data_IF_684161032001
#
_entry.id   IF_684161032001
#
_cell.length_a   1.000
_cell.length_b   1.000
_cell.length_c   1.000
_cell.angle_alpha   90.00
_cell.angle_beta   90.00
_cell.angle_gamma   90.00
#
_symmetry.space_group_name_H-M   'P 1'
#
loop_
_entity.id
_entity.type
_entity.pdbx_description
1 polymer ?
#
# COMPACT_ATOMS: atom_id res chain seq x y z
N UNK A 1 -2.81 9.87 -13.74
CA UNK A 1 -2.64 9.08 -12.69
C UNK A 1 -2.09 8.02 -12.91
N UNK A 2 -1.10 7.09 -11.87
CA UNK A 2 -1.02 5.35 -11.73
C UNK A 2 -0.99 5.01 -10.67
N UNK A 3 -1.73 3.84 -10.88
CA UNK A 3 -2.71 3.00 -9.72
C UNK A 3 -1.55 1.84 -9.38
N UNK A 4 -1.30 2.10 -7.99
CA UNK A 4 -0.63 0.65 -7.69
C UNK A 4 -1.50 0.23 -6.59
N UNK A 5 -1.77 -1.68 -7.22
CA UNK A 5 -2.51 -2.10 -5.96
C UNK A 5 -1.93 -3.51 -6.26
N UNK A 6 -1.93 -4.49 -5.05
CA UNK A 6 -1.20 -5.54 -5.32
C UNK A 6 -1.73 -6.83 -6.03
N UNK A 7 -0.92 -7.79 -6.21
CA UNK A 7 -0.98 -8.60 -7.30
C UNK A 7 -1.73 -9.80 -6.84
N UNK A 8 -2.71 -9.85 -6.46
CA UNK A 8 -3.65 -11.05 -5.88
C UNK A 8 -4.65 -11.69 -7.19
N UNK A 9 -5.08 -12.82 -7.05
CA UNK A 9 -6.15 -13.14 -7.86
C UNK A 9 -7.88 -12.11 -7.96
N UNK A 10 -7.94 -11.77 -7.37
CA UNK A 10 -8.96 -10.64 -6.70
C UNK A 10 -8.69 -9.39 -7.24
N UNK A 11 -7.87 -8.62 -7.25
CA UNK A 11 -7.50 -7.72 -7.66
C UNK A 11 -6.59 -7.75 -9.32
N UNK A 12 -6.37 -8.57 -9.91
CA UNK A 12 -5.85 -8.95 -11.30
C UNK A 12 -7.17 -10.12 -11.44
N UNK A 13 -8.43 -9.76 -11.42
CA UNK A 13 -9.76 -10.61 -11.89
C UNK A 13 -10.12 -9.27 -13.31
N UNK A 14 -10.39 -10.25 -14.13
CA UNK A 14 -10.50 -9.36 -15.58
C UNK A 14 -11.62 -8.02 -15.51
N UNK A 15 -12.60 -7.88 -14.67
CA UNK A 15 -13.66 -7.26 -14.36
C UNK A 15 -13.03 -6.30 -13.36
N UNK A 16 -12.27 -6.32 -12.56
CA UNK A 16 -11.76 -5.22 -11.67
C UNK A 16 -10.90 -4.55 -13.03
N UNK A 17 -9.98 -5.31 -13.40
CA UNK A 17 -8.92 -4.65 -14.47
C UNK A 17 -9.92 -3.89 -15.63
N UNK A 18 -10.22 -4.37 -16.26
CA UNK A 18 -11.54 -3.55 -16.89
C UNK A 18 -12.17 -2.21 -16.69
N UNK A 19 -12.95 -2.25 -15.56
CA UNK A 19 -13.28 -1.08 -14.79
C UNK A 19 -11.74 -0.15 -14.51
N UNK A 20 -11.13 -0.51 -14.04
CA UNK A 20 -9.66 0.52 -14.22
C UNK A 20 -9.23 1.04 -15.62
N UNK A 21 -9.60 0.36 -16.56
CA UNK A 21 -9.07 0.41 -17.54
C UNK A 21 -10.54 1.93 -18.17
N UNK A 22 -12.10 1.56 -18.52
CA UNK A 22 -13.19 2.30 -18.03
C UNK A 22 -12.58 3.79 -17.80
N UNK A 23 -12.46 3.70 -15.90
CA UNK A 23 -11.95 5.02 -15.27
C UNK A 23 -10.64 5.87 -15.72
N UNK A 24 -10.04 5.57 -17.36
CA UNK A 24 -8.42 5.62 -17.66
C UNK A 24 -7.12 6.18 -16.57
N UNK A 25 -7.54 5.21 -15.98
CA UNK A 25 -6.45 4.62 -14.98
C UNK A 25 -5.10 3.97 -15.24
N UNK A 26 -4.17 3.97 -15.67
CA UNK A 26 -3.09 3.62 -15.69
C UNK A 26 -3.07 1.98 -14.17
N UNK A 27 -3.19 1.19 -14.31
CA UNK A 27 -2.80 0.21 -13.52
C UNK A 27 -1.07 -0.09 -13.79
N UNK A 28 -0.70 0.12 -12.32
CA UNK A 28 0.92 -0.20 -12.27
C UNK A 28 1.28 -1.78 -12.02
N UNK A 29 1.95 -2.93 -12.95
CA UNK A 29 2.21 -4.00 -12.90
C UNK A 29 3.23 -4.59 -11.73
N UNK A 30 2.66 -4.97 -10.85
CA UNK A 30 3.16 -5.53 -9.53
C UNK A 30 3.96 -6.69 -9.43
N UNK A 31 4.90 -6.95 -9.06
CA UNK A 31 5.66 -8.32 -8.83
C UNK A 31 4.69 -8.81 -7.47
N UNK A 32 4.30 -10.48 -7.74
CA UNK A 32 3.61 -11.36 -6.94
C UNK A 32 4.54 -11.28 -5.30
N UNK A 33 3.72 -11.15 -4.47
CA UNK A 33 4.41 -11.29 -3.22
C UNK A 33 5.70 -10.02 -2.61
N UNK A 34 5.46 -9.05 -3.37
CA UNK A 34 5.93 -7.91 -2.88
C UNK A 34 5.15 -6.75 -2.13
N UNK A 35 5.43 -7.39 -0.71
CA UNK A 35 4.05 -6.43 -0.01
C UNK A 35 5.62 -5.40 0.94
N UNK A 36 6.66 -5.69 0.77
CA UNK A 36 7.50 -4.68 0.97
C UNK A 36 7.94 -3.42 0.24
N UNK A 37 7.33 -3.58 -1.35
CA UNK A 37 7.46 -2.37 -1.67
C UNK A 37 5.96 -1.85 -1.75
N UNK A 38 5.08 -2.17 -0.90
CA UNK A 38 3.79 -1.09 -1.34
C UNK A 38 3.87 0.02 -0.30
N UNK A 39 3.31 1.06 -0.95
CA UNK A 39 3.16 1.95 0.33
C UNK A 39 1.98 2.01 1.58
N UNK A 40 1.36 1.49 0.75
CA UNK A 40 -0.19 1.39 1.87
C UNK A 40 0.57 0.19 3.14
N UNK A 41 1.09 -1.03 2.72
CA UNK A 41 1.51 -1.20 3.72
C UNK A 41 2.22 -0.75 4.79
N UNK A 42 3.30 0.36 4.75
CA UNK A 42 4.03 1.12 5.53
C UNK A 42 3.02 1.53 5.89
N UNK A 43 2.02 2.53 5.46
CA UNK A 43 1.38 3.43 5.96
C UNK A 43 0.41 2.28 7.61
N UNK A 44 0.19 1.90 7.02
CA UNK A 44 -0.69 0.35 7.86
C UNK A 44 0.30 -0.07 9.03
N UNK A 45 1.68 -0.36 8.55
CA UNK A 45 2.48 -0.93 9.49
C UNK A 45 2.63 0.75 10.46
N UNK A 46 2.39 1.93 9.99
CA UNK A 46 2.61 2.88 11.53
C UNK A 46 1.34 3.64 11.93
N UNK A 47 0.48 2.82 11.04
CA UNK A 47 -0.79 3.20 12.00
C UNK A 47 -1.15 2.24 12.93
N UNK A 48 -0.37 0.96 12.43
CA UNK A 48 -0.71 -0.37 13.94
C UNK A 48 -0.69 -0.11 15.02
N UNK A 49 0.43 0.87 15.36
CA UNK A 49 0.23 1.34 17.17
C UNK A 49 -0.37 1.88 17.72
N UNK A 50 -1.55 2.61 16.83
CA UNK A 50 -2.73 3.22 16.98
C UNK A 50 -3.73 2.14 17.13
N UNK A 51 -3.75 0.93 16.58
CA UNK A 51 -4.77 0.16 16.41
C UNK A 51 -4.47 -0.92 17.80
N UNK A 52 -3.58 -0.82 18.97
CA UNK A 52 -3.06 -2.08 19.75
C UNK A 52 -4.07 -1.87 20.63
N UNK A 53 -4.47 -3.17 20.82
CA UNK A 53 -5.82 -3.38 22.70
C UNK A 53 -6.81 -3.17 22.31
N UNK A 54 -7.37 -2.19 21.02
CA UNK A 54 -8.51 -2.15 20.86
C UNK A 54 -9.90 -3.29 20.67
N UNK A 55 -10.61 -3.18 21.28
CA UNK A 55 -11.42 -4.79 22.01
C UNK A 55 -13.01 -4.82 21.03
N UNK A 56 -13.25 -3.76 20.75
CA UNK A 56 -14.60 -3.71 20.18
C UNK A 56 -14.58 -3.13 18.45
N UNK A 57 -15.49 -3.69 17.72
CA UNK A 57 -15.11 -3.21 16.43
C UNK A 57 -15.67 -1.04 15.85
N UNK A 58 -16.50 -0.97 16.79
CA UNK A 58 -16.59 0.41 16.58
C UNK A 58 -15.31 1.42 17.01
N UNK A 59 -14.60 0.93 18.80
CA UNK A 59 -12.96 1.47 18.50
C UNK A 59 -12.32 1.42 17.50
N UNK A 60 -12.19 0.33 17.10
CA UNK A 60 -11.35 0.10 16.13
C UNK A 60 -11.47 0.97 14.90
N UNK A 61 -12.46 1.34 14.42
CA UNK A 61 -13.06 1.83 12.95
C UNK A 61 -12.51 3.74 14.02
N UNK A 62 -13.37 4.00 14.74
CA UNK A 62 -13.04 5.01 14.98
C UNK A 62 -11.05 5.40 15.02
N UNK A 63 -10.34 4.40 15.90
CA UNK A 63 -8.92 4.84 15.53
C UNK A 63 -8.59 4.52 14.58
N UNK A 64 -8.74 3.53 13.63
CA UNK A 64 -8.53 3.72 12.35
C UNK A 64 -8.42 5.04 11.86
N UNK A 65 -9.61 5.38 11.92
CA UNK A 65 -9.67 7.35 11.34
C UNK A 65 -8.99 8.00 11.53
N UNK A 66 -8.94 7.66 12.96
CA UNK A 66 -8.17 8.97 13.35
C UNK A 66 -6.59 8.74 13.48
N UNK A 67 -6.27 7.75 13.32
CA UNK A 67 -4.70 7.33 12.66
C UNK A 67 -4.80 7.58 11.17
N UNK A 68 -5.31 7.58 10.39
CA UNK A 68 -5.63 8.04 9.13
C UNK A 68 -5.01 9.43 8.74
N UNK A 69 -6.27 9.94 9.95
CA UNK A 69 -5.98 11.81 9.31
C UNK A 69 -4.55 12.11 10.64
N UNK A 70 -4.23 11.31 11.09
CA UNK A 70 -2.94 11.94 11.92
C UNK A 70 -1.40 11.31 10.99
N UNK A 71 -1.61 10.63 9.88
CA UNK A 71 -0.56 9.90 9.38
C UNK A 71 0.61 11.68 8.05
N UNK A 72 1.69 11.75 8.72
CA UNK A 72 2.60 12.77 8.69
C UNK A 72 2.86 12.92 7.21
N UNK A 73 2.97 14.16 6.78
CA UNK A 73 2.82 14.14 5.23
C UNK A 73 4.14 14.00 5.31
N UNK A 74 5.48 14.54 5.56
CA UNK A 74 6.87 14.05 6.12
C UNK A 74 7.19 12.48 5.54
N UNK A 75 6.06 11.15 6.38
CA UNK A 75 6.17 9.66 6.15
C UNK A 75 5.89 9.82 4.20
N UNK A 76 4.48 10.42 4.13
CA UNK A 76 4.01 9.87 2.61
C UNK A 76 5.59 10.38 1.76
N UNK A 77 5.74 11.58 2.16
CA UNK A 77 7.32 12.40 1.26
C UNK A 77 8.30 11.09 1.23
N UNK A 78 8.43 10.62 2.29
CA UNK A 78 9.28 9.48 2.43
C UNK A 78 9.88 8.20 2.11
N UNK A 79 8.44 7.93 2.04
CA UNK A 79 7.67 6.70 1.06
C UNK A 79 8.16 7.09 -0.24
N UNK A 80 7.43 7.69 -0.96
CA UNK A 80 7.38 8.28 -1.91
C UNK A 80 8.87 8.35 -2.42
N UNK A 81 9.85 8.75 -1.97
CA UNK A 81 11.18 9.18 -2.61
C UNK A 81 12.43 7.88 -2.00
N UNK A 82 12.11 7.07 -1.13
CA UNK A 82 12.51 5.97 -0.89
C UNK A 82 11.96 5.10 -2.09
N UNK A 83 11.11 4.85 -2.70
CA UNK A 83 11.24 3.91 -3.83
C UNK A 83 12.19 2.86 -4.68
N UNK A 84 12.76 4.23 -5.27
CA UNK A 84 14.35 3.43 -6.02
C UNK A 84 15.16 3.28 -5.44
N UNK A 85 15.09 3.12 -4.15
CA UNK A 85 16.56 2.46 -3.06
C UNK A 85 15.72 0.97 -3.14
N UNK A 86 14.57 1.21 -2.44
CA UNK A 86 13.73 -0.18 -2.56
C UNK A 86 13.38 -1.19 -3.11
N UNK A 87 13.61 -0.59 -4.64
CA UNK A 87 13.77 -1.50 -5.73
C UNK A 87 14.93 -1.79 -6.37
N UNK A 88 16.16 -1.06 -6.02
CA UNK A 88 17.66 -1.39 -6.22
C UNK A 88 17.72 -2.35 -5.39
N UNK A 89 17.19 -2.43 -4.08
CA UNK A 89 17.94 -3.34 -3.42
C UNK A 89 16.68 -4.87 -3.36
N UNK A 90 15.53 -4.79 -3.66
CA UNK A 90 14.66 -6.20 -4.39
C UNK A 90 15.70 -6.64 -6.10
N UNK A 91 16.24 -5.72 -6.25
CA UNK A 91 16.94 -6.26 -7.17
C UNK A 91 18.49 -7.18 -7.23
N UNK A 92 19.23 -6.53 -6.25
CA UNK A 92 20.30 -7.17 -5.53
C UNK A 92 19.44 -8.66 -5.22
N UNK A 93 18.75 -8.49 -4.36
CA UNK A 93 18.08 -9.43 -3.24
C UNK A 93 17.71 -10.81 -4.56
N UNK A 94 17.49 -10.19 -5.57
CA UNK A 94 17.03 -11.38 -7.00
C UNK A 94 18.22 -12.32 -7.22
N UNK A 95 19.09 -11.11 -7.68
CA UNK A 95 20.55 -11.39 -8.06
C UNK A 95 21.47 -12.26 -7.70
N UNK A 96 21.31 -12.55 -6.14
CA UNK A 96 21.71 -12.87 -5.21
C UNK A 96 21.54 -14.81 -5.03
#
# INVERSE_FOLDING_TARGET
LVFQQGNTSDYSARVILDHIKELDIECLRWPAKSLDLSYIENIWFWMKVWLYQLLTPDELANAIRAAWAAVPEELLCKLATSMPDRLRKMLEEIAA
#
